data_IF_157651942789
#
_entry.id   IF_157651942789
#
_cell.length_a   1.000
_cell.length_b   1.000
_cell.length_c   1.000
_cell.angle_alpha   90.00
_cell.angle_beta   90.00
_cell.angle_gamma   90.00
#
_symmetry.space_group_name_H-M   'P 1'
#
loop_
_entity.id
_entity.type
_entity.pdbx_description
1 polymer ?
#
# COMPACT_ATOMS: atom_id res chain seq x y z
N UNK A 1 -13.34 -57.54 54.33
CA UNK A 1 -13.25 -57.05 52.88
C UNK A 1 -14.19 -56.29 52.61
N UNK A 2 -13.97 -54.67 52.15
CA UNK A 2 -14.68 -53.83 51.77
C UNK A 2 -14.18 -52.58 51.74
N UNK A 3 -13.32 -52.34 51.11
CA UNK A 3 -12.63 -50.91 50.63
C UNK A 3 -13.78 -49.70 50.41
N UNK A 4 -13.85 -48.72 50.53
CA UNK A 4 -14.01 -47.57 50.66
C UNK A 4 -13.53 -46.47 49.97
N UNK A 5 -13.17 -46.41 48.73
CA UNK A 5 -12.66 -45.51 47.90
C UNK A 5 -13.27 -43.94 47.89
N UNK A 6 -12.94 -43.50 48.28
CA UNK A 6 -12.91 -41.76 48.04
C UNK A 6 -13.65 -41.40 46.59
N UNK A 7 -14.24 -40.70 46.25
CA UNK A 7 -14.32 -40.42 44.81
C UNK A 7 -13.83 -38.65 44.60
N UNK A 8 -12.75 -38.66 43.86
CA UNK A 8 -11.92 -37.45 44.05
C UNK A 8 -12.76 -36.69 42.79
N UNK A 9 -13.92 -35.55 43.34
CA UNK A 9 -14.56 -34.56 42.39
C UNK A 9 -13.44 -33.95 41.75
N UNK A 10 -12.98 -34.42 40.14
CA UNK A 10 -12.23 -33.51 39.42
C UNK A 10 -13.07 -32.33 39.13
N UNK A 11 -13.03 -31.23 39.78
CA UNK A 11 -13.20 -29.53 39.07
C UNK A 11 -12.52 -29.41 37.59
N UNK A 12 -13.30 -29.82 36.31
CA UNK A 12 -12.67 -29.44 35.45
C UNK A 12 -13.20 -27.73 35.27
N UNK A 13 -12.05 -27.47 35.13
CA UNK A 13 -12.00 -25.85 34.71
C UNK A 13 -12.03 -25.95 33.16
N UNK A 14 -13.63 -25.74 32.73
CA UNK A 14 -13.63 -25.23 31.50
C UNK A 14 -13.26 -23.80 31.08
N UNK A 15 -12.24 -24.05 29.80
CA UNK A 15 -12.23 -22.64 29.31
C UNK A 15 -13.51 -21.77 28.82
N UNK A 16 -13.76 -20.76 29.72
CA UNK A 16 -14.99 -19.90 28.96
C UNK A 16 -13.94 -19.81 27.85
N UNK A 17 -14.23 -20.21 26.85
CA UNK A 17 -13.82 -19.47 25.79
C UNK A 17 -15.28 -18.84 25.13
N UNK A 18 -14.27 -17.30 25.35
CA UNK A 18 -15.24 -16.07 24.74
C UNK A 18 -15.47 -15.81 22.96
N UNK A 19 -16.75 -16.32 22.60
CA UNK A 19 -17.37 -16.39 21.79
C UNK A 19 -16.91 -15.02 21.36
N UNK A 20 -16.21 -14.75 20.09
CA UNK A 20 -16.23 -13.21 19.63
C UNK A 20 -18.12 -13.38 19.16
N UNK A 21 -18.54 -12.18 19.61
CA UNK A 21 -19.60 -11.79 19.11
C UNK A 21 -19.46 -11.11 17.92
N UNK A 22 -19.76 -11.19 16.56
CA UNK A 22 -19.34 -10.23 15.68
C UNK A 22 -21.02 -9.76 15.22
N UNK A 23 -20.96 -8.53 15.49
CA UNK A 23 -22.28 -7.72 15.65
C UNK A 23 -22.18 -6.98 14.07
N UNK A 24 -23.56 -7.39 13.37
CA UNK A 24 -23.45 -6.61 12.25
C UNK A 24 -24.63 -5.37 12.13
N UNK A 25 -24.22 -4.31 11.99
CA UNK A 25 -24.74 -3.30 11.86
C UNK A 25 -25.20 -3.01 10.48
N UNK A 26 -26.48 -2.36 10.61
CA UNK A 26 -27.38 -1.70 9.16
C UNK A 26 -27.72 -0.94 9.09
N UNK A 27 -27.51 0.16 7.93
CA UNK A 27 -28.02 1.63 7.79
C UNK A 27 -29.04 1.90 7.01
N UNK A 28 -30.52 2.49 7.04
CA UNK A 28 -31.39 2.49 5.88
C UNK A 28 -31.38 4.40 5.83
N UNK A 29 -31.97 4.40 4.95
CA UNK A 29 -32.22 5.96 4.33
C UNK A 29 -33.56 5.57 4.85
N UNK A 30 -34.31 7.25 4.54
CA UNK A 30 -35.70 7.29 4.74
C UNK A 30 -37.17 7.24 3.86
N UNK A 31 -36.19 6.49 2.99
CA UNK A 31 -37.08 5.34 2.12
C UNK A 31 -37.01 3.73 2.48
N UNK A 32 -36.17 3.92 3.68
CA UNK A 32 -35.92 2.53 4.54
C UNK A 32 -35.32 1.52 3.03
N UNK A 33 -34.12 1.78 1.87
CA UNK A 33 -33.38 1.33 1.63
C UNK A 33 -32.16 1.16 2.27
N UNK A 34 -31.66 -0.31 2.09
CA UNK A 34 -29.71 -0.45 2.86
C UNK A 34 -28.93 0.41 2.07
N UNK A 35 -28.45 1.33 3.03
CA UNK A 35 -27.38 1.90 2.48
C UNK A 35 -25.92 2.05 3.55
N UNK A 36 -26.08 0.84 3.96
CA UNK A 36 -24.59 0.73 4.98
C UNK A 36 -24.46 -0.98 5.44
N UNK A 37 -23.76 -1.47 5.41
CA UNK A 37 -23.82 -3.02 5.88
C UNK A 37 -21.98 -2.72 6.99
N UNK A 38 -22.08 -2.85 8.50
CA UNK A 38 -20.68 -3.18 8.56
C UNK A 38 -20.94 -4.36 9.78
N UNK A 39 -19.97 -4.94 9.61
CA UNK A 39 -20.13 -6.44 10.81
C UNK A 39 -18.46 -6.52 10.96
N UNK A 40 -17.52 -5.37 10.96
CA UNK A 40 -16.54 -4.88 11.63
C UNK A 40 -15.03 -5.58 10.30
N UNK A 41 -15.80 -6.82 10.16
CA UNK A 41 -14.38 -7.04 8.73
C UNK A 41 -15.21 -6.69 7.59
N UNK A 42 -16.22 -6.39 7.04
CA UNK A 42 -17.05 -6.20 5.69
C UNK A 42 -17.56 -4.60 5.95
N UNK A 43 -16.82 -3.77 5.04
CA UNK A 43 -18.27 -2.21 5.52
C UNK A 43 -18.33 -1.87 3.69
N UNK A 44 -19.60 -1.43 3.54
CA UNK A 44 -20.56 -1.60 2.50
C UNK A 44 -20.98 -0.43 2.38
N UNK A 45 -21.18 0.29 1.43
CA UNK A 45 -21.97 1.50 1.08
C UNK A 45 -22.86 1.45 -0.40
N UNK A 46 -23.87 2.20 -0.14
CA UNK A 46 -24.74 1.76 -1.50
C UNK A 46 -25.72 3.27 -1.68
N UNK A 47 -25.48 3.57 -2.85
CA UNK A 47 -26.05 4.83 -3.67
C UNK A 47 -27.30 4.59 -3.97
N UNK A 48 -27.68 5.06 -4.30
CA UNK A 48 -29.51 5.31 -5.38
C UNK A 48 -29.74 6.43 -5.61
N UNK A 49 -30.18 6.68 -7.00
CA UNK A 49 -30.98 7.21 -7.70
C UNK A 49 -32.35 7.69 -6.80
N UNK A 50 -33.05 8.62 -7.77
CA UNK A 50 -34.51 9.17 -7.62
C UNK A 50 -35.62 7.98 -7.72
N UNK A 51 -35.29 7.21 -8.44
CA UNK A 51 -35.89 6.00 -9.13
C UNK A 51 -35.89 5.19 -8.71
N UNK A 52 -35.08 4.75 -7.49
CA UNK A 52 -34.34 3.47 -6.54
C UNK A 52 -33.86 2.76 -7.06
N UNK A 53 -33.29 2.97 -8.69
CA UNK A 53 -32.04 2.02 -9.13
C UNK A 53 -30.50 2.43 -8.27
N UNK A 54 -29.98 1.12 -8.03
CA UNK A 54 -28.65 1.28 -7.26
C UNK A 54 -27.85 1.98 -8.35
N UNK A 55 -26.54 3.24 -8.00
CA UNK A 55 -25.64 3.90 -8.73
C UNK A 55 -24.57 3.29 -8.38
N UNK A 56 -24.45 3.27 -6.91
CA UNK A 56 -22.82 2.60 -6.83
C UNK A 56 -23.06 1.42 -5.47
N UNK A 57 -21.74 0.94 -5.71
CA UNK A 57 -21.35 -0.32 -4.62
C UNK A 57 -19.75 0.70 -4.54
N UNK A 58 -19.71 0.41 -2.60
CA UNK A 58 -18.53 1.00 -2.79
C UNK A 58 -18.07 0.47 -1.18
N UNK A 59 -16.86 0.88 -1.16
CA UNK A 59 -16.36 0.50 0.52
C UNK A 59 -15.35 1.56 0.90
N UNK A 60 -15.56 2.42 1.69
CA UNK A 60 -14.20 3.47 2.04
C UNK A 60 -13.88 3.10 2.87
N UNK A 61 -13.64 1.55 3.74
CA UNK A 61 -13.04 0.82 3.93
C UNK A 61 -11.80 -0.02 3.35
N UNK A 62 -12.16 -0.24 2.36
CA UNK A 62 -10.99 -1.25 1.27
C UNK A 62 -10.37 -0.20 0.51
N UNK A 63 -10.62 1.50 0.02
CA UNK A 63 -9.69 2.35 0.23
C UNK A 63 -8.48 2.72 1.60
N UNK A 64 -9.07 2.34 2.43
CA UNK A 64 -7.67 2.06 3.76
C UNK A 64 -7.16 0.26 3.78
N UNK A 65 -7.91 -0.73 3.02
CA UNK A 65 -7.28 -1.75 3.44
C UNK A 65 -6.50 -2.16 1.91
N UNK A 66 -6.60 -1.48 0.84
CA UNK A 66 -5.54 -1.66 0.18
C UNK A 66 -4.14 -0.70 0.30
N UNK A 67 -3.58 -1.71 0.46
CA UNK A 67 -2.04 -1.52 0.96
C UNK A 67 -1.58 -0.28 -0.20
N UNK A 68 -0.14 -0.03 -0.10
CA UNK A 68 0.12 1.20 -0.61
C UNK A 68 0.53 1.11 -2.39
N UNK A 69 -0.35 2.01 -2.81
CA UNK A 69 -0.61 1.88 -4.33
C UNK A 69 0.60 3.07 -5.45
N UNK A 70 1.35 3.01 -5.80
CA UNK A 70 2.10 3.45 -7.00
C UNK A 70 1.19 3.61 -8.08
N UNK A 71 0.60 5.07 -8.34
CA UNK A 71 -0.47 5.04 -9.36
C UNK A 71 0.78 6.02 -10.72
N UNK A 72 1.27 6.80 -10.67
CA UNK A 72 2.73 6.91 -11.16
C UNK A 72 3.74 7.12 -10.48
N UNK A 73 4.55 6.41 -11.50
CA UNK A 73 6.71 6.78 -11.40
C UNK A 73 7.27 7.42 -13.02
N UNK A 74 7.23 8.44 -12.80
CA UNK A 74 7.76 8.95 -14.01
C UNK A 74 9.15 9.20 -13.73
N UNK A 75 10.16 8.50 -14.35
CA UNK A 75 11.94 8.62 -14.90
C UNK A 75 12.04 8.97 -16.08
N UNK A 76 12.97 10.36 -16.27
CA UNK A 76 13.58 10.62 -17.94
C UNK A 76 14.29 9.39 -18.21
N UNK A 77 13.84 9.29 -19.79
CA UNK A 77 14.57 8.62 -20.55
C UNK A 77 16.07 8.62 -20.18
N UNK A 78 16.65 10.01 -20.27
CA UNK A 78 17.93 10.01 -20.44
C UNK A 78 18.12 11.19 -19.16
N UNK A 79 19.45 10.72 -18.45
CA UNK A 79 20.07 11.72 -17.87
C UNK A 79 21.17 12.30 -18.14
N UNK A 80 21.49 13.93 -18.67
CA UNK A 80 22.45 14.55 -19.18
C UNK A 80 23.86 14.35 -19.31
N UNK A 81 24.13 13.88 -18.20
CA UNK A 81 25.68 12.97 -17.78
C UNK A 81 25.93 12.65 -16.65
N UNK A 82 26.63 11.83 -16.39
CA UNK A 82 27.30 11.13 -15.19
C UNK A 82 27.46 12.03 -14.03
N UNK A 83 26.87 11.80 -12.80
CA UNK A 83 26.46 12.56 -11.89
C UNK A 83 25.65 13.72 -11.71
N UNK A 84 24.86 14.03 -12.77
CA UNK A 84 24.26 15.46 -13.11
C UNK A 84 22.75 14.77 -12.09
N UNK A 85 22.48 16.01 -11.87
CA UNK A 85 20.61 16.02 -11.43
C UNK A 85 20.04 16.24 -12.76
N UNK A 86 18.97 14.74 -11.68
CA UNK A 86 18.09 14.49 -13.14
C UNK A 86 16.40 14.46 -12.40
N UNK A 87 15.52 14.67 -12.94
CA UNK A 87 14.20 15.05 -11.84
C UNK A 87 13.19 13.39 -11.82
N UNK A 88 12.68 13.32 -10.72
CA UNK A 88 11.84 12.40 -11.14
C UNK A 88 10.30 12.67 -10.59
N UNK A 89 9.34 11.86 -10.73
CA UNK A 89 7.71 12.66 -10.43
C UNK A 89 7.14 10.71 -9.88
N UNK A 90 6.44 10.66 -8.87
CA UNK A 90 5.35 10.09 -8.50
C UNK A 90 4.57 10.41 -7.98
N UNK A 91 3.28 9.40 -7.92
CA UNK A 91 1.94 9.94 -6.90
C UNK A 91 1.79 8.47 -6.62
N UNK A 92 1.19 8.11 -5.00
CA UNK A 92 0.83 7.35 -4.40
C UNK A 92 -0.71 7.68 -3.74
N UNK A 93 -1.15 6.16 -3.37
CA UNK A 93 -2.08 6.70 -2.30
C UNK A 93 -1.63 5.21 -1.20
N UNK A 94 -2.18 5.50 0.10
CA UNK A 94 -1.85 4.55 1.12
C UNK A 94 -0.78 4.54 1.43
N UNK A 95 0.38 5.95 1.39
CA UNK A 95 1.24 5.78 1.71
C UNK A 95 1.98 6.19 2.78
N UNK A 96 2.94 5.97 3.68
CA UNK A 96 3.86 6.90 4.90
C UNK A 96 4.79 7.53 4.27
N UNK A 97 5.41 6.98 3.58
CA UNK A 97 7.58 7.16 2.79
C UNK A 97 7.20 6.60 1.72
N UNK A 98 8.24 7.13 0.61
CA UNK A 98 8.46 6.50 -0.02
C UNK A 98 10.15 6.56 -0.04
N UNK A 99 10.73 5.96 -0.90
CA UNK A 99 12.56 5.62 -1.08
C UNK A 99 12.62 5.57 -2.60
N UNK A 100 13.59 6.02 -3.04
CA UNK A 100 14.02 5.95 -4.36
C UNK A 100 15.53 4.76 -3.93
N UNK A 101 15.56 3.70 -4.96
CA UNK A 101 17.24 3.40 -5.17
C UNK A 101 17.08 2.82 -6.44
N UNK A 102 18.36 2.26 -6.83
CA UNK A 102 19.27 2.39 -8.28
C UNK A 102 19.58 0.97 -7.85
N UNK A 103 19.37 0.13 -9.17
CA UNK A 103 20.25 -1.32 -9.45
C UNK A 103 21.40 -1.31 -9.72
N UNK A 104 22.22 -0.26 -9.78
CA UNK A 104 23.77 -0.57 -10.71
C UNK A 104 24.18 0.56 -9.28
N UNK A 105 23.62 1.26 -8.97
CA UNK A 105 24.58 2.72 -8.18
C UNK A 105 23.85 2.61 -6.56
N UNK A 106 24.96 2.98 -5.76
CA UNK A 106 24.93 2.58 -3.88
C UNK A 106 24.22 4.09 -3.60
N UNK A 107 23.86 5.13 -4.17
CA UNK A 107 23.39 5.90 -3.76
C UNK A 107 21.44 5.64 -3.57
N UNK A 108 21.26 6.31 -2.40
CA UNK A 108 19.87 6.03 -2.21
C UNK A 108 18.76 7.34 -1.75
N UNK A 109 17.58 7.48 -2.15
CA UNK A 109 16.77 8.81 -0.92
C UNK A 109 15.62 7.92 -0.76
N UNK A 110 15.59 8.66 0.93
CA UNK A 110 14.72 7.65 1.73
C UNK A 110 14.49 8.70 2.44
N UNK A 111 12.78 8.65 3.20
CA UNK A 111 11.92 9.56 3.85
C UNK A 111 11.36 10.14 2.74
N UNK A 112 11.22 10.06 1.84
CA UNK A 112 10.33 10.90 0.58
C UNK A 112 8.79 10.90 0.90
N UNK A 113 8.18 11.99 0.55
CA UNK A 113 7.01 12.39 1.21
C UNK A 113 6.44 11.29 -0.24
N UNK A 114 4.52 10.64 0.13
CA UNK A 114 3.90 10.14 -0.58
C UNK A 114 3.38 10.26 -1.54
N UNK A 115 3.40 11.49 -2.05
CA UNK A 115 3.40 12.26 -3.45
C UNK A 115 4.37 13.46 -4.00
N UNK A 116 4.69 13.21 -5.18
CA UNK A 116 6.04 13.85 -5.32
C UNK A 116 6.70 14.47 -6.24
N UNK A 117 8.08 14.80 -5.91
CA UNK A 117 9.39 14.83 -6.89
C UNK A 117 10.42 15.40 -6.10
N UNK A 118 11.52 14.39 -6.93
CA UNK A 118 13.04 14.69 -6.41
C UNK A 118 13.87 15.00 -7.30
N UNK A 119 15.00 15.31 -6.82
CA UNK A 119 16.41 15.51 -7.67
C UNK A 119 17.08 14.62 -7.72
N UNK A 120 17.59 13.11 -8.42
CA UNK A 120 18.21 12.24 -8.36
C UNK A 120 19.78 12.82 -8.72
N UNK A 121 20.59 11.92 -8.27
CA UNK A 121 22.00 11.97 -9.27
C UNK A 121 22.51 10.56 -9.68
N UNK A 122 22.42 10.34 -11.41
CA UNK A 122 22.54 9.62 -11.87
C UNK A 122 24.00 8.91 -12.34
N UNK A 123 24.75 7.92 -11.76
CA UNK A 123 26.07 7.79 -12.07
C UNK A 123 26.11 6.29 -13.09
N UNK A 124 25.14 5.65 -13.58
CA UNK A 124 24.87 4.37 -14.15
C UNK A 124 23.81 4.49 -15.18
N UNK A 125 23.78 3.81 -16.25
CA UNK A 125 22.54 3.73 -16.87
C UNK A 125 21.59 1.90 -15.77
N UNK A 126 20.32 2.29 -15.67
CA UNK A 126 19.64 0.82 -14.84
C UNK A 126 18.44 1.42 -14.73
N UNK A 127 17.50 0.06 -13.68
CA UNK A 127 16.65 0.46 -13.15
C UNK A 127 16.84 1.56 -12.31
N UNK A 128 15.68 2.11 -11.76
CA UNK A 128 15.96 2.91 -10.66
C UNK A 128 14.29 2.39 -10.11
N UNK A 129 14.12 2.18 -8.89
CA UNK A 129 13.27 1.78 -8.28
C UNK A 129 12.67 3.13 -7.05
N UNK A 130 11.08 2.79 -7.07
CA UNK A 130 10.67 3.79 -6.08
C UNK A 130 9.79 2.23 -5.33
N UNK A 131 9.83 2.93 -4.28
CA UNK A 131 8.92 1.87 -3.11
C UNK A 131 8.54 2.79 -2.07
N UNK A 132 7.33 2.87 -2.26
CA UNK A 132 6.13 3.29 -1.47
C UNK A 132 5.72 2.07 0.33
N UNK A 133 5.75 2.61 1.30
CA UNK A 133 5.47 2.05 2.45
C UNK A 133 4.17 2.55 3.23
N UNK A 134 3.54 1.68 3.74
CA UNK A 134 2.40 1.89 4.76
C UNK A 134 2.90 0.84 6.31
N UNK A 135 3.63 1.18 6.97
CA UNK A 135 3.68 0.05 8.20
C UNK A 135 4.82 -0.92 7.21
N UNK A 136 4.39 -1.91 7.79
CA UNK A 136 4.56 -3.27 7.33
C UNK A 136 4.81 -3.75 5.61
N UNK A 137 3.82 -3.18 4.97
CA UNK A 137 3.54 -2.91 3.50
C UNK A 137 3.95 -2.34 2.55
N UNK A 138 4.61 -2.77 1.51
CA UNK A 138 5.01 -1.82 0.79
C UNK A 138 4.48 -2.12 -1.07
N UNK A 139 4.48 -0.88 -1.92
CA UNK A 139 4.62 -1.41 -2.90
C UNK A 139 5.60 -0.69 -4.03
N UNK A 140 5.61 -1.30 -5.07
CA UNK A 140 7.51 -1.23 -6.13
C UNK A 140 6.50 -0.83 -7.22
N UNK A 141 7.84 -0.04 -7.78
CA UNK A 141 7.49 0.57 -9.49
C UNK A 141 8.96 0.57 -9.78
N UNK A 142 9.05 0.59 -11.10
CA UNK A 142 10.34 0.34 -11.65
C UNK A 142 10.67 1.28 -13.23
N UNK A 143 11.45 2.42 -13.39
CA UNK A 143 11.40 2.64 -14.80
C UNK A 143 12.96 2.79 -14.89
N UNK A 144 13.56 2.81 -15.98
CA UNK A 144 14.72 3.07 -16.98
C UNK A 144 15.47 4.12 -17.40
N UNK A 145 16.37 4.32 -16.72
CA UNK A 145 17.08 5.61 -17.45
C UNK A 145 18.42 5.56 -17.56
N UNK A 146 19.24 6.04 -19.03
CA UNK A 146 20.08 6.18 -19.51
C UNK A 146 21.06 7.30 -18.99
N UNK A 147 22.36 7.91 -19.25
CA UNK A 147 23.05 8.68 -19.22
C UNK A 147 23.77 8.55 -20.25
N UNK A 148 24.35 10.06 -21.17
CA UNK A 148 25.11 10.05 -21.90
C UNK A 148 26.48 9.98 -21.79
N UNK A 149 27.13 8.74 -21.95
CA UNK A 149 28.71 8.92 -21.82
C UNK A 149 29.18 10.01 -22.95
N UNK A 150 29.93 11.06 -22.38
CA UNK A 150 30.51 11.96 -23.19
C UNK A 150 31.30 11.03 -24.54
N UNK A 151 31.03 11.76 -25.49
CA UNK A 151 31.52 11.24 -26.71
C UNK A 151 32.90 11.58 -27.02
N UNK A 152 33.96 10.55 -27.25
CA UNK A 152 35.08 10.80 -27.30
C UNK A 152 35.19 11.84 -28.27
N UNK A 153 35.71 12.82 -28.08
CA UNK A 153 35.94 13.93 -29.09
C UNK A 153 37.01 13.47 -30.05
N UNK A 154 37.04 14.14 -31.38
CA UNK A 154 37.32 13.50 -32.42
C UNK A 154 38.90 13.65 -32.18
N UNK A 155 39.94 12.81 -32.34
CA UNK A 155 41.35 12.73 -32.05
C UNK A 155 42.01 13.73 -33.31
N UNK A 156 42.21 14.74 -33.16
CA UNK A 156 42.43 15.25 -34.33
C UNK A 156 44.04 14.96 -34.34
N UNK A 157 44.52 14.32 -36.12
CA UNK A 157 45.47 14.08 -36.39
C UNK A 157 46.09 14.92 -37.07
#
# INVERSE_FOLDING_TARGET
MHNRHLVLISLLFIPLIAVAQTTSTFKYDSKGRLVEVDNGTTFIEYAYDKAGNRTAVGNERLDQLMGPVITEFEVPMMASGVGDNTYVSWASTNTTSCAITFENQVNSYTNLPSSGSHYIRVFASGAIFLQCVDGSESAESSSYIFYQSGGGGPIGI
#
